data_IF_445542840364
#
_entry.id   IF_445542840364
#
_cell.length_a   1.000
_cell.length_b   1.000
_cell.length_c   1.000
_cell.angle_alpha   90.00
_cell.angle_beta   90.00
_cell.angle_gamma   90.00
#
_symmetry.space_group_name_H-M   'P 1'
#
loop_
_entity.id
_entity.type
_entity.pdbx_description
1 polymer ?
#
# COMPACT_ATOMS: atom_id res chain seq x y z
N UNK A 1 -31.26 -5.61 -63.75
CA UNK A 1 -30.62 -6.26 -65.12
C UNK A 1 -29.22 -5.87 -64.41
N UNK A 2 -28.24 -7.03 -64.15
CA UNK A 2 -27.05 -6.80 -64.20
C UNK A 2 -26.34 -6.36 -65.89
N UNK A 3 -25.15 -5.95 -66.11
CA UNK A 3 -24.29 -6.94 -65.99
C UNK A 3 -22.97 -6.31 -65.82
N UNK A 4 -21.85 -7.32 -65.12
CA UNK A 4 -20.82 -8.06 -66.01
C UNK A 4 -19.73 -7.07 -65.80
N UNK A 5 -18.65 -6.29 -65.02
CA UNK A 5 -17.58 -7.60 -65.00
C UNK A 5 -16.52 -7.11 -65.69
N UNK A 6 -14.80 -6.74 -64.99
CA UNK A 6 -13.76 -7.16 -64.79
C UNK A 6 -12.88 -7.18 -64.55
N UNK A 7 -11.74 -8.01 -63.97
CA UNK A 7 -11.07 -7.98 -63.04
C UNK A 7 -9.42 -7.75 -63.47
N UNK A 8 -8.59 -7.14 -62.54
CA UNK A 8 -7.59 -7.61 -62.20
C UNK A 8 -6.65 -6.30 -61.68
N UNK A 9 -5.30 -6.57 -61.05
CA UNK A 9 -4.76 -7.43 -60.06
C UNK A 9 -4.08 -6.23 -59.42
N UNK A 10 -3.59 -6.81 -57.99
CA UNK A 10 -2.03 -7.50 -57.79
C UNK A 10 -1.58 -6.48 -56.81
N UNK A 11 -1.74 -7.03 -55.36
CA UNK A 11 -0.17 -7.01 -54.38
C UNK A 11 -1.06 -7.23 -52.87
N UNK A 12 -0.56 -9.02 -52.41
CA UNK A 12 -0.30 -9.01 -51.38
C UNK A 12 0.73 -8.48 -50.39
N UNK A 13 0.43 -7.02 -49.51
CA UNK A 13 1.66 -7.04 -48.17
C UNK A 13 1.75 -8.19 -47.25
N UNK A 14 2.75 -9.09 -47.37
CA UNK A 14 2.60 -10.21 -46.31
C UNK A 14 3.42 -8.85 -45.32
N UNK A 15 2.76 -8.80 -44.28
CA UNK A 15 2.82 -8.23 -42.61
C UNK A 15 4.47 -9.75 -42.54
N UNK A 16 5.41 -9.20 -41.76
CA UNK A 16 6.47 -9.44 -41.33
C UNK A 16 5.89 -10.83 -40.06
N UNK A 17 6.09 -11.96 -39.69
CA UNK A 17 6.20 -12.54 -38.59
C UNK A 17 6.46 -11.89 -37.59
N UNK A 18 6.23 -11.13 -36.96
CA UNK A 18 7.12 -10.92 -35.72
C UNK A 18 6.99 -12.62 -35.14
N UNK A 19 8.46 -13.07 -34.94
CA UNK A 19 8.46 -14.16 -34.03
C UNK A 19 8.44 -13.86 -32.53
N UNK A 20 7.48 -14.57 -31.74
CA UNK A 20 7.49 -14.19 -30.60
C UNK A 20 8.53 -14.83 -29.81
N UNK A 21 9.69 -14.26 -29.83
CA UNK A 21 10.74 -14.98 -28.76
C UNK A 21 10.40 -15.52 -27.49
N UNK A 22 10.46 -16.46 -26.71
CA UNK A 22 9.94 -16.90 -25.12
C UNK A 22 10.43 -15.73 -24.98
N UNK A 23 9.73 -15.30 -23.36
CA UNK A 23 10.13 -14.07 -22.27
C UNK A 23 10.29 -15.21 -21.24
N UNK A 24 11.65 -15.34 -21.48
CA UNK A 24 13.30 -15.87 -20.52
C UNK A 24 12.56 -14.92 -18.96
N UNK A 25 12.24 -15.25 -18.04
CA UNK A 25 12.51 -14.21 -16.97
C UNK A 25 13.54 -13.74 -16.44
N UNK A 26 13.28 -12.08 -17.05
CA UNK A 26 14.79 -11.24 -16.11
C UNK A 26 13.74 -10.74 -14.99
N UNK A 27 14.32 -10.98 -14.10
CA UNK A 27 14.43 -10.62 -12.57
C UNK A 27 15.22 -8.93 -13.07
N UNK A 28 14.58 -7.93 -13.36
CA UNK A 28 15.42 -6.71 -13.62
C UNK A 28 15.99 -6.41 -11.51
N UNK A 29 16.86 -6.87 -11.65
CA UNK A 29 18.00 -6.47 -10.64
C UNK A 29 17.92 -4.57 -9.90
N UNK A 30 17.23 -4.42 -9.75
CA UNK A 30 17.34 -2.56 -9.57
C UNK A 30 18.87 -2.40 -9.21
N UNK A 31 18.93 -1.23 -9.75
CA UNK A 31 20.69 -0.82 -9.48
C UNK A 31 20.66 -0.14 -7.92
N UNK A 32 21.40 -0.87 -7.04
CA UNK A 32 21.62 -0.06 -5.85
C UNK A 32 22.68 1.65 -5.99
N UNK A 33 21.81 2.20 -5.03
CA UNK A 33 22.08 3.23 -5.21
C UNK A 33 22.88 3.78 -3.58
N UNK A 34 23.90 4.64 -3.66
CA UNK A 34 24.56 4.95 -2.45
C UNK A 34 23.97 5.86 -1.74
N UNK A 35 23.65 5.99 -0.25
CA UNK A 35 23.15 6.95 0.32
C UNK A 35 24.54 7.02 1.40
N UNK A 36 25.32 8.54 1.42
CA UNK A 36 26.24 8.79 2.51
C UNK A 36 26.10 9.31 3.52
N UNK A 37 26.16 8.20 4.56
CA UNK A 37 26.50 8.78 5.67
C UNK A 37 27.63 9.06 6.38
N UNK A 38 27.79 9.99 7.61
CA UNK A 38 28.82 10.13 8.32
C UNK A 38 29.32 8.73 8.93
N UNK A 39 28.72 7.96 9.46
CA UNK A 39 29.18 6.72 9.73
C UNK A 39 29.66 5.69 8.57
N UNK A 40 29.38 6.11 7.55
CA UNK A 40 29.24 5.15 6.36
C UNK A 40 28.72 5.32 5.00
N UNK A 41 28.59 4.39 3.85
CA UNK A 41 28.16 4.53 3.02
C UNK A 41 26.51 3.54 3.16
N UNK A 42 25.68 3.64 2.83
CA UNK A 42 24.58 2.53 2.73
C UNK A 42 24.29 2.28 1.06
N UNK A 43 24.11 0.95 0.40
CA UNK A 43 23.56 0.77 -0.48
C UNK A 43 22.42 0.37 -0.55
N UNK A 44 21.79 0.99 -1.25
CA UNK A 44 19.96 0.59 -1.10
C UNK A 44 19.61 0.51 -2.51
N UNK A 45 18.52 -0.22 -2.46
CA UNK A 45 17.60 -0.17 -3.93
C UNK A 45 16.19 -0.17 -3.30
N UNK A 46 15.25 -0.01 -4.29
CA UNK A 46 13.63 -0.03 -4.36
C UNK A 46 13.56 -1.64 -4.89
N UNK A 47 13.02 -2.45 -4.32
CA UNK A 47 12.89 -3.82 -4.67
C UNK A 47 11.08 -3.13 -5.49
N UNK A 48 11.13 -4.36 -6.59
CA UNK A 48 9.98 -4.08 -7.66
C UNK A 48 9.82 -3.14 -8.54
N UNK A 49 10.78 -1.92 -8.62
CA UNK A 49 10.70 -0.80 -9.03
C UNK A 49 11.46 -0.62 -10.45
N UNK A 50 10.76 0.35 -11.08
CA UNK A 50 11.41 0.68 -12.51
C UNK A 50 12.95 1.12 -12.30
N UNK A 51 13.66 1.06 -13.27
CA UNK A 51 15.14 1.63 -12.82
C UNK A 51 15.31 3.03 -12.76
N UNK A 52 15.86 3.67 -11.96
CA UNK A 52 16.10 4.95 -12.06
C UNK A 52 15.54 5.59 -10.85
N UNK A 53 14.59 4.64 -10.14
CA UNK A 53 13.91 5.46 -8.85
C UNK A 53 14.34 4.85 -7.84
N UNK A 54 14.85 5.35 -6.94
CA UNK A 54 15.81 5.50 -5.38
C UNK A 54 14.92 5.15 -4.26
N UNK A 55 15.73 4.32 -3.57
CA UNK A 55 15.48 3.54 -2.14
C UNK A 55 14.90 4.56 -1.27
N UNK A 56 15.88 6.19 -0.89
CA UNK A 56 15.75 7.13 -0.08
C UNK A 56 15.88 8.62 -1.04
N UNK A 57 14.96 9.57 -0.33
CA UNK A 57 15.44 10.93 -0.76
C UNK A 57 15.85 11.80 -0.05
N UNK A 58 15.86 13.46 0.07
CA UNK A 58 16.58 14.17 0.52
C UNK A 58 15.96 14.38 1.35
N UNK A 59 14.73 13.74 1.90
CA UNK A 59 14.00 13.99 3.37
C UNK A 59 14.64 13.03 4.02
N UNK A 60 15.33 11.50 3.66
CA UNK A 60 15.56 10.76 4.67
C UNK A 60 17.15 11.06 4.98
N UNK A 61 18.04 11.63 3.89
CA UNK A 61 19.85 12.28 4.31
C UNK A 61 19.39 13.41 5.39
N UNK A 62 18.66 14.29 5.26
CA UNK A 62 18.37 15.13 6.14
C UNK A 62 17.69 14.74 7.33
N UNK A 63 16.67 13.99 7.58
CA UNK A 63 16.73 13.28 8.78
C UNK A 63 18.03 12.31 9.56
N UNK A 64 18.53 11.55 9.24
CA UNK A 64 19.85 11.12 9.25
C UNK A 64 20.82 11.91 10.22
N UNK A 65 21.31 13.12 9.00
CA UNK A 65 21.77 13.80 9.53
C UNK A 65 21.35 14.58 10.82
N UNK A 66 20.38 14.90 11.12
CA UNK A 66 19.90 15.69 12.25
C UNK A 66 19.46 14.35 13.60
N UNK A 67 19.03 14.07 13.34
CA UNK A 67 19.30 12.42 14.35
C UNK A 67 20.76 11.99 14.79
N UNK A 68 21.89 12.17 14.23
CA UNK A 68 23.63 12.06 14.90
C UNK A 68 23.87 13.08 15.47
N UNK A 69 23.19 14.17 14.74
CA UNK A 69 23.76 15.46 16.32
C UNK A 69 22.68 15.34 17.30
N UNK A 70 21.26 14.28 17.72
CA UNK A 70 21.10 14.46 18.94
C UNK A 70 20.71 13.09 19.64
N UNK A 71 21.66 11.81 18.99
CA UNK A 71 21.32 11.03 19.80
C UNK A 71 22.06 11.01 21.24
N UNK A 72 21.87 10.77 22.00
CA UNK A 72 22.67 10.77 23.41
C UNK A 72 23.50 9.26 23.03
N UNK A 73 23.92 9.13 24.77
CA UNK A 73 24.87 7.88 24.83
C UNK A 73 23.34 6.95 24.95
N UNK A 74 23.27 5.77 24.22
CA UNK A 74 22.50 4.90 24.39
C UNK A 74 20.74 5.10 24.04
N UNK A 75 20.42 6.02 23.22
CA UNK A 75 19.11 6.00 23.34
C UNK A 75 17.62 5.05 22.58
N UNK A 76 16.48 4.71 23.42
CA UNK A 76 15.62 4.28 22.37
C UNK A 76 15.27 5.24 21.58
N UNK A 77 15.71 4.27 20.28
CA UNK A 77 14.82 5.17 18.74
C UNK A 77 14.44 4.19 17.97
N UNK A 78 12.99 5.03 17.33
CA UNK A 78 11.77 5.00 16.94
C UNK A 78 12.23 5.45 15.66
N UNK A 79 11.93 4.47 14.24
CA UNK A 79 11.71 5.25 13.04
C UNK A 79 10.29 4.69 12.42
N UNK A 80 9.39 5.68 12.24
CA UNK A 80 7.98 5.60 11.71
C UNK A 80 7.85 5.69 10.19
N UNK A 81 7.33 4.96 9.60
CA UNK A 81 7.10 5.17 8.17
C UNK A 81 8.15 5.15 7.35
N UNK A 82 9.07 4.37 7.51
CA UNK A 82 10.65 4.33 6.95
C UNK A 82 9.68 3.71 5.07
N UNK A 83 10.51 3.84 4.25
CA UNK A 83 9.72 2.90 2.68
C UNK A 83 10.57 1.99 2.39
N UNK A 84 11.90 2.16 2.76
CA UNK A 84 13.15 1.19 2.24
C UNK A 84 14.21 0.77 2.70
N UNK A 85 13.88 1.45 3.99
CA UNK A 85 14.98 0.91 4.95
C UNK A 85 16.09 1.86 5.35
N UNK A 86 15.98 3.29 4.67
CA UNK A 86 17.19 4.49 4.53
C UNK A 86 17.16 5.06 6.04
N UNK A 87 16.36 4.80 6.73
CA UNK A 87 16.41 5.78 8.37
C UNK A 87 16.64 4.38 9.30
N UNK A 88 15.75 3.15 8.96
CA UNK A 88 16.12 2.16 9.67
C UNK A 88 17.73 1.87 9.81
N UNK A 89 18.08 1.04 9.00
CA UNK A 89 19.78 0.81 8.60
C UNK A 89 20.16 2.35 8.82
N UNK A 90 20.55 2.62 8.16
CA UNK A 90 20.72 4.60 8.86
C UNK A 90 21.07 4.80 9.94
N UNK A 91 20.67 4.58 11.12
CA UNK A 91 20.19 4.89 12.61
C UNK A 91 20.71 3.48 12.82
N UNK A 92 20.40 2.65 12.65
CA UNK A 92 21.42 1.53 13.05
C UNK A 92 22.96 0.87 13.01
N UNK A 93 23.37 1.34 11.78
CA UNK A 93 24.95 1.76 11.43
C UNK A 93 25.40 2.49 11.88
N UNK A 94 24.26 3.62 12.73
CA UNK A 94 25.31 4.90 13.16
C UNK A 94 25.44 4.32 14.93
N UNK A 95 23.79 3.92 15.21
CA UNK A 95 23.76 3.64 16.60
C UNK A 95 23.59 2.19 17.40
N UNK A 96 23.70 1.46 16.50
CA UNK A 96 22.76 -0.12 17.16
C UNK A 96 21.27 -0.41 16.92
N UNK A 97 20.87 -0.92 16.81
CA UNK A 97 19.15 -1.48 16.50
C UNK A 97 18.50 -0.53 16.95
N UNK A 98 17.36 -0.27 16.37
CA UNK A 98 16.40 0.95 16.39
C UNK A 98 14.99 -0.23 16.00
N UNK A 99 14.01 0.27 16.67
CA UNK A 99 12.49 0.38 16.78
C UNK A 99 11.94 0.33 15.57
N UNK A 100 11.53 -0.50 14.68
CA UNK A 100 10.75 0.19 13.06
C UNK A 100 9.49 0.24 13.63
N UNK A 101 8.41 1.16 12.93
CA UNK A 101 6.79 0.78 12.69
C UNK A 101 6.67 1.35 11.40
N UNK A 102 5.89 0.56 10.81
CA UNK A 102 5.44 1.32 9.39
C UNK A 102 3.85 0.49 9.29
N UNK A 103 2.62 1.68 8.25
CA UNK A 103 1.59 1.25 7.75
C UNK A 103 1.55 0.15 6.42
N UNK A 104 3.14 -0.24 5.89
CA UNK A 104 3.48 -0.97 4.83
C UNK A 104 4.04 -2.80 4.97
N UNK A 105 3.57 -3.59 4.38
CA UNK A 105 3.59 -5.02 4.53
C UNK A 105 4.72 -4.62 3.69
N UNK A 106 5.34 -3.82 2.54
CA UNK A 106 6.35 -3.60 2.00
C UNK A 106 7.92 -3.41 2.51
N UNK A 107 8.03 -2.98 3.84
CA UNK A 107 8.68 -2.55 4.17
C UNK A 107 9.17 -4.07 4.72
N UNK A 108 9.02 -5.23 5.53
CA UNK A 108 9.87 -6.01 6.13
C UNK A 108 10.79 -6.41 4.44
N UNK A 109 10.59 -6.89 3.55
CA UNK A 109 11.15 -7.35 2.41
C UNK A 109 11.94 -6.65 1.84
N UNK A 110 11.60 -4.96 1.95
CA UNK A 110 12.44 -3.89 1.55
C UNK A 110 13.69 -4.12 2.30
N UNK A 111 13.46 -4.37 3.94
CA UNK A 111 14.87 -4.45 5.36
C UNK A 111 15.54 -5.39 4.46
N UNK A 112 15.11 -6.28 3.97
CA UNK A 112 15.21 -7.88 4.54
C UNK A 112 16.87 -7.67 2.89
N UNK A 113 16.04 -7.14 2.12
CA UNK A 113 16.68 -7.05 0.70
C UNK A 113 18.10 -5.85 0.49
N UNK A 114 17.49 -4.53 1.45
CA UNK A 114 18.79 -4.09 1.52
C UNK A 114 19.67 -4.04 2.78
N UNK A 115 19.21 -4.83 3.93
CA UNK A 115 20.14 -5.09 4.79
C UNK A 115 21.37 -6.45 4.20
N UNK A 116 20.75 -7.24 3.16
CA UNK A 116 21.82 -8.09 2.63
C UNK A 116 22.98 -7.31 1.62
N UNK A 117 23.07 -6.11 1.20
CA UNK A 117 23.85 -5.42 0.64
C UNK A 117 24.60 -4.72 1.36
N UNK A 118 24.07 -4.53 2.49
CA UNK A 118 24.90 -3.68 4.18
C UNK A 118 25.65 -5.09 4.78
N UNK A 119 26.14 -5.44 4.41
CA UNK A 119 26.93 -6.56 5.83
C UNK A 119 27.38 -5.08 7.25
N UNK A 120 26.80 -6.49 8.21
CA UNK A 120 27.52 -5.87 9.47
C UNK A 120 26.34 -4.77 10.02
N UNK A 121 25.22 -4.22 9.33
CA UNK A 121 24.35 -3.74 10.11
C UNK A 121 23.33 -4.26 10.43
N UNK A 122 22.91 -3.71 12.33
CA UNK A 122 21.84 -5.30 12.72
C UNK A 122 20.74 -4.56 12.06
N UNK A 123 19.72 -5.37 11.95
CA UNK A 123 18.00 -5.16 11.34
C UNK A 123 17.74 -5.51 13.00
N UNK A 124 16.40 -4.94 12.78
CA UNK A 124 15.36 -4.83 14.13
C UNK A 124 14.77 -6.61 14.08
N UNK A 125 14.85 -6.85 15.28
CA UNK A 125 14.58 -8.30 15.64
C UNK A 125 12.95 -8.46 15.36
N UNK A 126 12.50 -7.43 15.65
CA UNK A 126 10.85 -7.87 15.17
C UNK A 126 10.60 -5.97 14.59
N UNK A 127 9.83 -6.34 13.33
CA UNK A 127 9.25 -5.19 12.37
C UNK A 127 8.04 -4.96 13.15
N UNK A 128 7.30 -3.80 13.48
CA UNK A 128 6.24 -3.39 13.85
C UNK A 128 5.30 -2.85 12.72
N UNK A 129 4.19 -2.86 12.58
CA UNK A 129 2.90 -2.67 12.05
C UNK A 129 1.86 -1.79 13.09
N UNK A 130 0.60 -1.15 12.50
CA UNK A 130 -0.28 -1.01 13.38
C UNK A 130 -0.89 -2.23 13.68
N UNK A 131 -0.82 -2.59 13.36
CA UNK A 131 -1.50 -4.24 14.03
C UNK A 131 -0.45 -4.88 15.38
N UNK A 132 0.25 -4.40 15.72
CA UNK A 132 1.23 -4.67 17.10
C UNK A 132 2.26 -3.29 16.92
N UNK A 133 1.97 -2.09 17.43
CA UNK A 133 2.36 -1.13 17.59
C UNK A 133 3.58 -1.07 18.63
N UNK A 134 4.75 -0.98 18.77
CA UNK A 134 5.65 -0.77 19.87
C UNK A 134 5.42 0.14 20.89
N UNK A 135 5.89 0.03 22.01
CA UNK A 135 5.87 0.34 23.07
C UNK A 135 7.11 1.05 23.68
N UNK A 136 6.55 2.75 24.53
CA UNK A 136 7.35 3.54 24.62
C UNK A 136 8.64 3.25 25.83
N UNK A 137 8.56 4.37 26.59
CA UNK A 137 9.47 5.59 25.98
C UNK A 137 10.45 5.17 25.20
N UNK A 138 9.92 5.94 23.84
CA UNK A 138 11.13 6.43 23.09
C UNK A 138 11.85 7.68 23.40
N UNK A 139 13.39 8.06 23.24
CA UNK A 139 13.75 8.96 23.25
C UNK A 139 14.20 10.35 21.86
N UNK A 140 13.91 9.43 21.00
CA UNK A 140 14.08 10.19 20.08
C UNK A 140 13.35 9.04 18.67
N UNK A 141 12.35 9.71 18.40
CA UNK A 141 11.41 9.40 17.31
C UNK A 141 11.43 9.44 16.00
N UNK A 142 12.04 9.14 14.60
CA UNK A 142 12.08 9.67 13.26
C UNK A 142 11.29 9.38 12.59
N UNK A 143 10.09 10.20 11.98
CA UNK A 143 9.10 10.22 11.19
C UNK A 143 9.37 10.32 9.91
N UNK A 144 8.67 9.47 8.89
CA UNK A 144 8.70 10.60 7.44
C UNK A 144 6.83 10.77 7.45
N UNK A 145 6.97 12.06 6.81
CA UNK A 145 5.62 12.75 7.01
C UNK A 145 5.15 12.04 5.53
N UNK A 146 3.47 11.49 6.09
CA UNK A 146 3.08 11.26 4.92
C UNK A 146 1.90 11.64 4.28
N UNK A 147 1.52 11.79 3.31
CA UNK A 147 1.21 12.35 2.37
C UNK A 147 -0.24 12.66 2.73
N UNK A 148 -0.82 12.21 3.30
CA UNK A 148 -2.22 12.49 4.40
C UNK A 148 -2.27 13.23 5.27
N UNK A 149 -3.16 14.31 5.32
CA UNK A 149 -2.94 15.19 6.67
C UNK A 149 -3.84 14.55 7.90
N UNK A 150 -5.13 13.71 7.93
CA UNK A 150 -5.60 13.12 8.73
C UNK A 150 -4.46 11.73 9.29
N UNK A 151 -3.59 11.20 8.68
CA UNK A 151 -2.68 9.90 9.17
C UNK A 151 -1.46 10.70 10.04
N UNK A 152 -0.92 11.93 9.06
CA UNK A 152 -0.01 12.78 9.82
C UNK A 152 -0.61 13.04 11.69
N UNK A 153 -1.77 13.45 11.42
CA UNK A 153 -2.78 14.12 12.91
C UNK A 153 -2.35 12.62 13.77
N UNK A 154 -2.70 11.55 12.85
CA UNK A 154 -2.73 10.40 13.89
C UNK A 154 -1.66 10.18 14.48
N UNK A 155 -0.45 9.59 13.20
CA UNK A 155 0.73 9.19 13.95
C UNK A 155 1.28 10.68 14.76
N UNK A 156 1.74 11.59 15.03
CA UNK A 156 1.53 13.01 15.66
C UNK A 156 0.81 12.50 17.16
N UNK A 157 -0.34 12.31 17.49
CA UNK A 157 -1.05 11.94 17.85
C UNK A 157 -0.48 10.99 19.35
N UNK A 158 -0.52 9.87 18.18
CA UNK A 158 0.19 8.49 19.25
C UNK A 158 1.74 8.70 19.39
N UNK A 159 2.74 9.21 18.45
CA UNK A 159 3.84 9.39 19.39
C UNK A 159 3.92 10.34 20.45
N UNK A 160 2.77 11.18 20.83
CA UNK A 160 2.63 11.70 22.15
C UNK A 160 2.73 10.95 23.19
N UNK A 161 2.05 9.26 22.98
CA UNK A 161 1.71 8.32 24.14
C UNK A 161 3.16 7.73 23.83
N UNK A 162 3.62 7.97 23.24
CA UNK A 162 5.19 6.85 23.07
C UNK A 162 6.72 7.54 23.05
N UNK A 163 6.46 8.77 23.34
CA UNK A 163 7.89 9.85 23.73
C UNK A 163 8.15 10.26 24.76
N UNK A 164 9.55 9.92 24.91
CA UNK A 164 9.50 10.11 26.18
C UNK A 164 9.29 12.04 27.11
N UNK A 165 9.51 12.68 27.66
CA UNK A 165 9.30 13.51 28.46
C UNK A 165 10.20 14.37 27.76
N UNK A 166 10.95 14.53 27.77
CA UNK A 166 12.41 14.96 27.39
C UNK A 166 12.50 14.75 26.13
N UNK A 167 11.72 13.27 25.23
CA UNK A 167 12.31 12.84 23.80
C UNK A 167 12.17 14.44 22.82
N UNK A 168 12.75 14.00 21.82
CA UNK A 168 12.56 14.91 20.28
C UNK A 168 12.04 13.95 19.54
N UNK A 169 11.32 14.56 18.52
CA UNK A 169 10.31 14.03 17.15
C UNK A 169 11.51 14.58 15.98
N UNK A 170 11.74 13.92 15.38
CA UNK A 170 12.50 14.52 14.00
C UNK A 170 11.11 14.29 12.78
N UNK A 171 10.40 14.87 12.54
CA UNK A 171 9.65 14.72 11.06
C UNK A 171 9.83 15.03 10.01
N UNK A 172 10.17 14.57 8.82
CA UNK A 172 10.68 14.53 7.56
C UNK A 172 9.96 14.09 6.52
N UNK A 173 9.77 15.23 5.06
CA UNK A 173 9.55 15.02 4.14
C UNK A 173 10.17 15.64 2.67
N UNK A 174 9.51 15.09 1.48
CA UNK A 174 9.73 16.40 0.22
C UNK A 174 8.57 17.10 0.55
N UNK A 175 8.89 18.59 0.15
CA UNK A 175 7.82 19.56 0.46
C UNK A 175 6.56 19.26 -0.87
N UNK A 176 6.74 19.26 -1.62
CA UNK A 176 5.74 18.65 -2.58
C UNK A 176 5.23 17.51 -2.50
N UNK A 177 5.24 16.70 -1.26
CA UNK A 177 4.88 15.33 -0.81
C UNK A 177 3.94 15.66 0.67
N UNK A 178 4.54 16.75 1.35
CA UNK A 178 4.00 17.29 2.85
C UNK A 178 2.09 17.88 2.49
N UNK A 179 1.16 17.44 3.76
CA UNK A 179 0.39 17.33 3.33
C UNK A 179 -0.15 18.95 3.75
N UNK A 180 -1.10 19.38 2.70
CA UNK A 180 -1.74 20.28 2.75
C UNK A 180 -1.84 21.23 4.00
N UNK A 181 -1.68 22.29 4.33
CA UNK A 181 -2.09 22.49 6.38
C UNK A 181 -1.33 21.69 6.93
N UNK A 182 -0.33 20.81 6.73
CA UNK A 182 0.60 19.83 7.53
C UNK A 182 1.03 21.25 8.79
N UNK A 183 1.45 22.44 8.48
CA UNK A 183 1.58 23.42 9.70
C UNK A 183 0.28 23.25 10.72
N UNK A 184 -0.73 22.79 10.40
CA UNK A 184 -2.14 23.17 11.30
C UNK A 184 -1.82 21.86 12.42
N UNK A 185 -1.68 21.05 11.73
CA UNK A 185 -2.20 19.80 12.33
C UNK A 185 -0.74 19.48 12.88
N UNK A 186 0.46 19.90 12.54
CA UNK A 186 1.48 20.30 13.63
C UNK A 186 1.22 21.00 15.03
N UNK A 187 0.64 22.08 15.02
CA UNK A 187 0.72 23.25 15.68
C UNK A 187 -0.79 22.39 17.06
N UNK A 188 -1.59 21.82 16.44
CA UNK A 188 -2.45 21.12 17.03
C UNK A 188 -2.13 19.74 18.07
N UNK A 189 -1.02 19.05 17.28
CA UNK A 189 -1.36 17.62 17.91
C UNK A 189 0.41 17.98 18.39
N UNK A 190 1.39 18.31 17.99
CA UNK A 190 2.76 18.33 19.34
C UNK A 190 3.23 19.92 19.48
N UNK A 191 4.39 20.21 20.38
CA UNK A 191 5.27 21.61 19.89
C UNK A 191 6.37 21.33 19.52
N UNK A 192 6.16 22.10 18.22
CA UNK A 192 7.46 22.61 17.37
C UNK A 192 8.40 23.41 18.03
N UNK A 193 9.51 22.80 18.15
CA UNK A 193 10.84 23.63 18.56
C UNK A 193 11.41 24.46 17.28
N UNK A 194 11.15 23.96 16.12
CA UNK A 194 12.16 24.15 15.16
C UNK A 194 11.87 23.79 13.87
N UNK A 195 11.44 24.48 12.90
CA UNK A 195 11.21 24.31 11.18
C UNK A 195 12.86 24.31 10.82
N UNK A 196 13.72 23.38 10.28
CA UNK A 196 14.96 23.81 9.50
C UNK A 196 14.67 24.38 8.35
N UNK A 197 15.98 24.91 8.05
CA UNK A 197 15.99 25.54 6.44
C UNK A 197 15.67 23.95 5.73
N UNK A 198 15.60 24.61 4.20
CA UNK A 198 14.97 23.48 3.03
C UNK A 198 16.49 23.28 2.24
N UNK A 199 16.28 21.76 2.31
CA UNK A 199 17.57 21.18 1.65
C UNK A 199 16.99 20.27 0.26
N UNK A 200 17.68 20.64 -0.76
CA UNK A 200 17.31 19.96 -1.82
C UNK A 200 15.66 19.36 -1.74
N UNK A 201 15.05 20.37 -1.72
CA UNK A 201 13.55 20.58 -1.69
C UNK A 201 13.02 19.53 -0.83
N UNK A 202 13.51 18.77 0.60
CA UNK A 202 13.20 18.48 1.41
C UNK A 202 13.02 19.54 2.79
N UNK A 203 12.05 19.48 4.09
CA UNK A 203 11.85 19.68 5.33
C UNK A 203 11.91 18.28 6.25
N UNK A 204 12.26 19.40 7.67
CA UNK A 204 12.03 18.64 8.84
C UNK A 204 12.00 19.57 9.33
N UNK A 205 10.78 18.72 10.61
CA UNK A 205 10.40 19.72 11.37
C UNK A 205 11.37 18.76 13.28
N UNK A 206 11.35 19.50 14.08
CA UNK A 206 11.80 19.00 15.44
C UNK A 206 11.03 19.32 16.26
N UNK A 207 10.07 18.78 16.86
CA UNK A 207 9.53 18.72 18.11
C UNK A 207 9.49 18.28 19.00
N UNK A 208 8.59 18.81 20.04
CA UNK A 208 8.87 17.77 21.36
C UNK A 208 6.94 17.06 21.21
N UNK A 209 7.33 16.45 22.48
CA UNK A 209 6.01 15.64 22.99
C UNK A 209 4.94 16.57 23.21
N UNK A 210 3.64 17.24 22.86
CA UNK A 210 2.35 17.31 22.95
C UNK A 210 1.14 16.88 23.67
N UNK A 211 0.24 17.58 24.22
CA UNK A 211 -0.79 16.62 25.29
C UNK A 211 -1.94 16.00 24.16
N UNK A 212 -1.68 15.71 22.91
CA UNK A 212 -3.10 16.03 21.73
C UNK A 212 -2.83 14.18 21.56
N UNK A 213 -4.17 13.48 22.00
CA UNK A 213 -4.14 11.98 22.01
C UNK A 213 -5.05 11.51 20.91
N UNK A 214 -5.22 9.97 21.13
CA UNK A 214 -5.80 9.70 20.06
C UNK A 214 -7.15 9.65 20.29
N UNK A 215 -7.34 9.00 21.72
CA UNK A 215 -8.22 8.65 22.58
C UNK A 215 -9.38 9.98 22.39
N UNK A 216 -10.50 9.51 22.02
CA UNK A 216 -11.47 10.50 21.68
C UNK A 216 -11.64 11.31 20.36
N UNK A 217 -10.21 11.40 20.01
CA UNK A 217 -10.21 12.23 18.37
C UNK A 217 -11.13 11.81 17.79
N UNK A 218 -12.22 11.89 16.95
CA UNK A 218 -13.14 12.20 16.20
C UNK A 218 -12.65 11.39 14.91
N UNK A 219 -11.18 12.24 14.39
CA UNK A 219 -10.78 11.62 13.11
C UNK A 219 -10.08 10.49 13.41
N UNK A 220 -10.57 9.76 14.43
CA UNK A 220 -9.75 8.07 14.56
C UNK A 220 -10.12 7.57 12.99
N UNK A 221 -11.68 7.55 13.31
CA UNK A 221 -12.39 6.52 12.49
C UNK A 221 -13.28 7.06 11.74
N UNK A 222 -13.54 7.19 10.85
CA UNK A 222 -14.72 7.85 9.74
C UNK A 222 -15.13 6.71 8.79
N UNK A 223 -16.34 6.96 8.74
CA UNK A 223 -16.72 5.85 7.33
C UNK A 223 -17.90 6.35 6.89
N UNK A 224 -18.95 5.72 6.19
CA UNK A 224 -19.87 5.57 5.20
C UNK A 224 -21.27 4.44 5.56
N UNK A 225 -22.41 4.83 5.41
CA UNK A 225 -23.29 3.80 5.83
C UNK A 225 -23.46 2.93 4.18
N UNK A 226 -23.35 1.71 3.91
CA UNK A 226 -23.46 1.02 2.67
C UNK A 226 -24.75 0.11 2.96
N UNK A 227 -25.75 0.21 1.92
CA UNK A 227 -26.62 -0.74 2.01
C UNK A 227 -26.36 -2.51 1.82
N UNK A 228 -27.33 -3.05 2.79
CA UNK A 228 -27.39 -4.09 3.00
C UNK A 228 -26.27 -4.54 3.67
N UNK A 229 -25.52 -3.49 4.33
CA UNK A 229 -24.74 -4.26 5.72
C UNK A 229 -25.25 -3.62 7.11
N UNK A 230 -25.03 -4.28 8.01
CA UNK A 230 -25.94 -3.48 9.27
C UNK A 230 -25.33 -2.91 9.87
N UNK A 231 -23.78 -2.40 9.98
CA UNK A 231 -23.30 -1.14 10.44
C UNK A 231 -22.75 -0.38 9.11
N UNK A 232 -22.00 0.69 9.56
CA UNK A 232 -21.30 1.75 8.72
C UNK A 232 -19.67 0.94 8.45
N UNK A 233 -19.61 0.78 7.47
CA UNK A 233 -18.28 0.88 6.79
C UNK A 233 -17.38 2.09 8.06
N UNK A 234 -16.15 1.41 8.33
CA UNK A 234 -15.29 2.94 9.09
C UNK A 234 -13.97 2.45 8.89
N UNK A 235 -13.12 3.17 8.38
CA UNK A 235 -11.61 3.05 8.58
C UNK A 235 -10.46 4.14 9.10
N UNK A 236 -9.78 3.64 9.55
CA UNK A 236 -8.46 4.77 10.23
C UNK A 236 -7.73 5.31 9.46
N UNK A 237 -7.27 6.34 9.61
CA UNK A 237 -6.31 7.53 8.66
C UNK A 237 -6.27 7.59 7.50
N UNK A 238 -4.62 6.25 7.06
CA UNK A 238 -4.30 5.72 6.16
C UNK A 238 -4.87 4.84 5.30
N UNK A 239 -6.45 4.54 5.30
CA UNK A 239 -6.73 3.75 4.80
C UNK A 239 -7.88 4.89 3.59
N UNK A 240 -7.56 3.86 2.03
CA UNK A 240 -8.26 4.47 0.85
C UNK A 240 -10.17 5.12 0.97
N UNK A 241 -10.22 5.66 0.66
CA UNK A 241 -11.83 6.29 0.63
C UNK A 241 -12.48 5.96 2.11
N UNK A 242 -11.68 6.17 3.15
CA UNK A 242 -12.24 5.98 4.49
C UNK A 242 -13.53 6.79 4.62
N UNK A 243 -13.51 8.79 4.49
CA UNK A 243 -14.77 8.95 4.50
C UNK A 243 -16.28 9.17 3.81
N UNK A 244 -15.97 8.33 2.45
CA UNK A 244 -16.72 8.30 1.51
C UNK A 244 -16.80 6.91 0.41
N UNK A 245 -17.58 6.23 -0.01
CA UNK A 245 -17.49 4.87 -1.12
C UNK A 245 -17.29 5.82 -2.08
N UNK A 246 -16.01 5.20 -2.83
CA UNK A 246 -15.13 5.38 -4.22
C UNK A 246 -16.39 5.02 -5.17
N UNK A 247 -15.63 5.63 -6.25
CA UNK A 247 -16.64 5.62 -7.33
C UNK A 247 -16.41 4.71 -7.67
N UNK A 248 -15.22 4.16 -7.85
CA UNK A 248 -14.87 2.60 -8.67
C UNK A 248 -15.29 1.97 -7.62
N UNK A 249 -15.52 1.68 -6.98
CA UNK A 249 -16.18 0.30 -5.89
C UNK A 249 -17.24 0.48 -5.86
N UNK A 250 -18.32 1.66 -6.30
CA UNK A 250 -19.30 2.14 -6.12
C UNK A 250 -19.75 0.97 -7.70
N UNK A 251 -19.06 1.19 -8.54
CA UNK A 251 -19.64 0.35 -9.82
C UNK A 251 -19.29 -0.70 -9.46
N UNK A 252 -18.81 -1.65 -9.04
CA UNK A 252 -18.04 -3.15 -8.78
C UNK A 252 -19.26 -3.73 -7.51
N UNK A 253 -19.77 -2.75 -7.24
CA UNK A 253 -20.75 -3.52 -5.95
C UNK A 253 -21.69 -4.22 -6.14
N UNK A 254 -22.49 -3.79 -7.09
CA UNK A 254 -23.75 -4.40 -7.47
C UNK A 254 -23.74 -6.04 -8.14
N UNK A 255 -22.56 -5.99 -8.72
CA UNK A 255 -22.19 -7.38 -9.45
C UNK A 255 -21.37 -8.13 -8.26
N UNK A 256 -21.11 -7.81 -6.87
CA UNK A 256 -20.43 -8.78 -5.88
C UNK A 256 -21.44 -10.14 -5.60
N UNK A 257 -22.90 -9.29 -5.34
CA UNK A 257 -23.98 -10.24 -4.53
C UNK A 257 -24.16 -11.64 -5.89
N UNK A 258 -24.60 -11.12 -7.14
CA UNK A 258 -24.94 -12.10 -8.33
C UNK A 258 -23.28 -12.93 -8.52
N UNK A 259 -22.03 -12.58 -8.39
CA UNK A 259 -21.05 -13.17 -8.38
C UNK A 259 -20.85 -14.45 -6.89
N UNK A 260 -21.47 -13.97 -6.19
CA UNK A 260 -21.13 -15.03 -4.70
C UNK A 260 -22.43 -15.66 -5.15
N UNK A 261 -23.46 -15.61 -5.55
CA UNK A 261 -24.49 -16.34 -5.40
C UNK A 261 -24.43 -17.46 -6.24
N UNK A 262 -23.14 -17.54 -7.45
CA UNK A 262 -23.26 -18.32 -8.27
C UNK A 262 -22.03 -19.01 -7.52
N UNK A 263 -21.30 -19.34 -6.41
CA UNK A 263 -20.38 -19.97 -5.64
C UNK A 263 -20.75 -21.37 -5.26
N UNK A 264 -20.17 -22.44 -5.07
CA UNK A 264 -20.55 -23.94 -4.25
C UNK A 264 -19.83 -23.72 -3.09
N UNK A 265 -21.25 -23.67 -1.88
CA UNK A 265 -21.13 -24.05 -0.46
C UNK A 265 -19.46 -24.14 -0.40
N UNK A 266 -18.77 -23.42 1.17
CA UNK A 266 -17.59 -23.67 1.17
C UNK A 266 -16.53 -23.12 0.37
N UNK A 267 -16.87 -22.24 -0.67
CA UNK A 267 -15.80 -21.46 -1.73
C UNK A 267 -15.38 -20.61 -0.89
N UNK A 268 -14.21 -20.08 -1.26
CA UNK A 268 -13.03 -19.21 -0.55
C UNK A 268 -13.28 -18.20 -1.53
N UNK A 269 -13.35 -16.70 -1.39
CA UNK A 269 -13.56 -15.25 -1.71
C UNK A 269 -12.08 -14.87 -1.03
N UNK A 270 -11.60 -14.39 -1.95
CA UNK A 270 -10.22 -12.75 -1.39
C UNK A 270 -10.84 -11.59 -1.80
N UNK A 271 -10.66 -10.68 -0.80
CA UNK A 271 -10.74 -9.06 -1.04
C UNK A 271 -9.12 -8.96 -0.85
N UNK A 272 -9.14 -8.83 -2.16
CA UNK A 272 -7.23 -8.45 -2.87
C UNK A 272 -7.37 -6.87 -2.66
N UNK A 273 -6.43 -5.86 -1.67
CA UNK A 273 -6.19 -4.54 -1.91
C UNK A 273 -7.25 -3.60 -1.35
N UNK A 274 -7.96 -4.64 0.11
CA UNK A 274 -8.91 -4.53 0.26
C UNK A 274 -9.56 -3.62 1.16
N UNK A 275 -8.74 -2.31 1.51
CA UNK A 275 -8.61 -1.12 1.83
C UNK A 275 -9.63 -1.70 3.26
N UNK A 276 -10.90 -0.65 3.24
CA UNK A 276 -11.83 -0.79 4.70
C UNK A 276 -12.54 -2.13 4.70
N UNK A 277 -12.29 -2.84 3.55
CA UNK A 277 -13.25 -4.14 3.34
C UNK A 277 -14.69 -4.32 2.81
N UNK A 278 -15.16 -3.35 2.18
CA UNK A 278 -16.35 -2.96 1.89
C UNK A 278 -16.99 -4.26 0.56
N UNK A 279 -16.20 -4.79 -0.21
CA UNK A 279 -16.25 -5.86 -1.55
C UNK A 279 -16.45 -6.76 -0.61
N UNK A 280 -15.56 -7.42 0.43
CA UNK A 280 -15.85 -8.73 0.98
C UNK A 280 -16.67 -8.56 2.03
N UNK A 281 -16.93 -7.34 2.80
CA UNK A 281 -18.26 -7.21 3.96
C UNK A 281 -19.08 -7.67 2.93
N UNK A 282 -19.65 -6.93 1.68
CA UNK A 282 -20.89 -7.06 0.98
C UNK A 282 -20.96 -8.73 0.50
N UNK A 283 -19.93 -9.31 0.10
CA UNK A 283 -19.61 -10.70 -0.05
C UNK A 283 -20.60 -11.36 1.10
N UNK A 284 -19.74 -11.12 2.10
CA UNK A 284 -20.60 -11.57 3.61
C UNK A 284 -22.00 -11.71 3.89
N UNK A 285 -22.64 -10.51 3.48
CA UNK A 285 -23.45 -10.31 3.80
C UNK A 285 -24.65 -10.66 3.02
N UNK A 286 -24.09 -11.34 1.85
CA UNK A 286 -24.87 -12.34 0.82
C UNK A 286 -25.36 -13.63 1.27
N UNK A 287 -25.42 -14.20 2.81
CA UNK A 287 -25.20 -15.25 3.56
C UNK A 287 -25.55 -16.58 3.07
N UNK A 288 -24.33 -16.79 1.41
CA UNK A 288 -23.78 -17.98 1.41
C UNK A 288 -22.76 -18.14 2.26
N UNK A 289 -22.88 -19.97 2.22
CA UNK A 289 -21.52 -20.74 2.83
C UNK A 289 -20.55 -20.76 2.06
N UNK A 290 -19.86 -19.51 2.66
CA UNK A 290 -18.22 -19.04 1.62
C UNK A 290 -17.59 -18.36 3.01
N UNK A 291 -16.00 -18.66 3.23
CA UNK A 291 -15.26 -18.06 3.59
C UNK A 291 -14.54 -16.87 3.13
N UNK A 292 -14.42 -15.45 3.32
CA UNK A 292 -13.66 -14.79 3.15
C UNK A 292 -12.60 -14.46 3.38
N UNK A 293 -11.36 -13.92 2.96
CA UNK A 293 -9.74 -13.99 3.03
C UNK A 293 -10.16 -12.41 2.59
N UNK A 294 -9.06 -11.23 3.49
CA UNK A 294 -8.84 -9.92 3.72
C UNK A 294 -7.19 -9.90 2.81
N UNK A 295 -6.77 -9.50 2.07
CA UNK A 295 -5.33 -8.69 1.97
C UNK A 295 -5.03 -7.25 1.23
N UNK A 296 -4.70 -6.80 2.77
CA UNK A 296 -4.02 -5.63 2.25
C UNK A 296 -2.56 -5.33 2.52
N UNK A 297 -1.69 -4.50 1.84
CA UNK A 297 -0.50 -3.91 2.27
C UNK A 297 -0.60 -2.69 3.19
N UNK A 298 -1.60 -2.33 3.66
CA UNK A 298 -1.76 -1.43 5.07
C UNK A 298 -2.04 -2.36 6.17
N UNK A 299 -1.89 -2.12 7.10
CA UNK A 299 -1.37 -2.34 8.47
C UNK A 299 -3.28 -1.71 8.77
N UNK A 300 -3.58 -0.25 8.39
CA UNK A 300 -4.60 0.19 9.07
C UNK A 300 -5.37 0.03 8.12
N UNK A 301 -6.03 -0.77 6.80
CA UNK A 301 -6.45 -1.32 6.28
C UNK A 301 -7.34 -3.02 6.77
N UNK A 302 -6.23 -3.33 7.63
CA UNK A 302 -6.27 -4.78 7.94
C UNK A 302 -7.09 -4.41 9.42
N UNK A 303 -6.59 -3.46 10.17
CA UNK A 303 -7.18 -2.89 11.73
C UNK A 303 -8.35 -2.64 10.81
N UNK A 304 -8.92 -1.88 10.28
CA UNK A 304 -10.25 -1.69 9.75
C UNK A 304 -11.20 -2.82 9.24
N UNK A 305 -10.77 -3.29 8.75
CA UNK A 305 -11.49 -4.85 8.07
C UNK A 305 -11.69 -5.09 9.66
N UNK A 306 -10.86 -5.50 10.76
CA UNK A 306 -11.08 -6.63 11.80
C UNK A 306 -11.86 -5.55 12.60
N UNK A 307 -12.22 -4.55 12.74
CA UNK A 307 -13.11 -3.33 13.13
C UNK A 307 -14.14 -3.75 12.58
N UNK A 308 -14.97 -3.32 11.04
CA UNK A 308 -16.04 -3.72 10.67
C UNK A 308 -16.38 -5.18 10.43
N UNK A 309 -16.00 -5.80 10.82
CA UNK A 309 -16.20 -7.59 10.54
C UNK A 309 -17.14 -7.49 12.36
N UNK A 310 -16.46 -6.79 13.21
CA UNK A 310 -16.58 -6.95 14.69
C UNK A 310 -18.12 -6.32 14.81
N UNK A 311 -18.03 -4.70 13.72
CA UNK A 311 -19.24 -4.30 14.17
C UNK A 311 -20.50 -4.63 12.72
N UNK A 312 -20.27 -5.35 12.44
CA UNK A 312 -21.21 -5.99 11.17
C UNK A 312 -21.34 -7.64 12.18
N UNK A 313 -20.78 -8.00 13.11
CA UNK A 313 -21.13 -9.56 13.67
C UNK A 313 -20.87 -10.37 12.59
N UNK A 314 -19.62 -9.99 11.71
CA UNK A 314 -18.92 -11.22 10.46
C UNK A 314 -17.82 -11.77 11.10
N UNK A 315 -17.27 -12.63 10.38
CA UNK A 315 -15.99 -13.98 10.65
C UNK A 315 -15.43 -13.45 9.77
N UNK A 316 -14.10 -13.62 9.34
CA UNK A 316 -13.28 -13.52 8.17
C UNK A 316 -12.71 -14.77 8.48
N UNK A 317 -12.04 -15.74 7.43
CA UNK A 317 -11.32 -16.67 6.79
C UNK A 317 -10.07 -16.06 7.82
N UNK A 318 -9.25 -15.21 7.15
CA UNK A 318 -8.14 -14.60 7.06
C UNK A 318 -7.72 -13.37 6.89
N UNK A 319 -7.34 -12.29 7.75
CA UNK A 319 -6.58 -10.83 7.22
C UNK A 319 -5.51 -10.84 7.37
N UNK A 320 -4.84 -10.10 6.44
CA UNK A 320 -3.34 -10.52 5.88
C UNK A 320 -2.67 -9.12 5.42
N UNK A 321 -1.85 -8.90 6.49
CA UNK A 321 -0.86 -7.85 5.99
C UNK A 321 0.18 -7.66 5.04
N UNK A 322 -0.35 -7.96 3.85
CA UNK A 322 0.57 -8.43 3.08
C UNK A 322 0.61 -7.57 1.42
N UNK A 323 2.22 -7.56 1.25
CA UNK A 323 1.85 -7.06 -0.58
C UNK A 323 1.25 -7.79 -1.74
N UNK A 324 -0.14 -7.88 -1.91
CA UNK A 324 -0.82 -8.67 -2.57
C UNK A 324 -1.25 -10.16 -2.10
N UNK A 325 -0.74 -11.23 -2.79
CA UNK A 325 -0.74 -12.72 -2.30
C UNK A 325 0.18 -13.11 -1.95
N UNK A 326 0.75 -13.77 -1.04
CA UNK A 326 1.79 -14.40 -0.36
C UNK A 326 1.81 -15.60 -0.91
N UNK A 327 2.71 -16.09 -1.48
CA UNK A 327 3.04 -17.24 -1.77
C UNK A 327 2.94 -18.79 -1.18
N UNK A 328 2.47 -19.70 -1.92
CA UNK A 328 2.10 -20.72 -0.64
C UNK A 328 0.70 -20.19 -0.09
N UNK A 329 -0.05 -19.28 -0.58
CA UNK A 329 -1.68 -19.23 0.11
C UNK A 329 -2.53 -19.86 -0.14
N UNK A 330 -3.54 -19.94 -0.01
CA UNK A 330 -5.23 -20.46 -0.53
C UNK A 330 -5.49 -19.99 -2.59
N UNK A 331 -5.69 -21.01 -2.85
CA UNK A 331 -6.68 -20.99 -3.83
C UNK A 331 -7.92 -20.37 -3.87
N UNK A 332 -8.24 -19.24 -4.45
CA UNK A 332 -9.39 -19.00 -4.35
C UNK A 332 -10.67 -19.20 -5.42
N UNK A 333 -11.93 -19.28 -5.33
CA UNK A 333 -13.32 -19.38 -5.81
C UNK A 333 -13.58 -17.94 -6.75
N UNK A 334 -13.10 -16.90 -6.05
CA UNK A 334 -13.63 -15.39 -6.32
C UNK A 334 -12.47 -14.49 -5.94
N UNK A 335 -11.84 -13.79 -6.41
CA UNK A 335 -10.99 -12.82 -5.72
C UNK A 335 -11.83 -11.50 -6.65
N UNK A 336 -11.83 -10.52 -5.31
CA UNK A 336 -12.41 -9.21 -5.60
C UNK A 336 -11.39 -8.18 -5.67
N UNK A 337 -11.30 -7.11 -6.64
CA UNK A 337 -10.18 -6.35 -6.69
C UNK A 337 -10.91 -4.50 -7.22
N UNK A 338 -10.59 -4.12 -6.26
CA UNK A 338 -9.92 -2.48 -6.74
C UNK A 338 -8.86 -2.22 -6.78
N UNK A 339 -7.83 -2.35 -7.37
CA UNK A 339 -6.27 -2.00 -7.74
C UNK A 339 -5.96 -0.45 -7.06
N UNK A 340 -4.73 -0.27 -6.60
CA UNK A 340 -4.41 0.67 -6.34
C UNK A 340 -4.36 2.12 -7.92
N UNK A 341 -4.30 3.27 -7.99
CA UNK A 341 -3.98 3.44 -9.34
C UNK A 341 -3.04 4.74 -8.94
N UNK A 342 -2.50 4.99 -7.82
CA UNK A 342 -0.77 5.59 -7.40
C UNK A 342 0.12 4.98 -6.23
N UNK A 343 1.32 5.21 -6.63
CA UNK A 343 2.38 4.97 -5.24
C UNK A 343 3.10 5.77 -5.11
N UNK A 344 3.17 6.23 -4.54
CA UNK A 344 4.01 7.44 -3.93
C UNK A 344 3.94 8.93 -4.94
N UNK A 345 2.68 8.81 -5.85
CA UNK A 345 2.43 10.19 -6.69
C UNK A 345 3.18 10.04 -8.00
N UNK A 346 3.64 8.57 -8.32
CA UNK A 346 3.82 8.18 -9.35
C UNK A 346 2.35 7.23 -10.17
N UNK A 347 1.79 7.09 -11.58
CA UNK A 347 1.11 6.50 -11.58
C UNK A 347 2.20 5.51 -12.30
N UNK A 348 1.79 4.11 -12.27
CA UNK A 348 2.36 2.93 -12.67
C UNK A 348 1.39 1.88 -12.93
N UNK A 349 1.30 1.13 -13.83
CA UNK A 349 0.39 0.09 -13.74
C UNK A 349 0.97 -1.22 -13.55
N UNK A 350 2.38 -1.03 -13.03
CA UNK A 350 3.09 -2.20 -12.28
C UNK A 350 2.57 -2.85 -11.07
N UNK A 351 2.19 -1.83 -9.93
CA UNK A 351 1.03 -2.67 -9.15
C UNK A 351 -0.23 -3.37 -9.59
N UNK A 352 -1.19 -2.81 -9.94
CA UNK A 352 -1.86 -3.45 -10.95
C UNK A 352 -1.53 -4.83 -11.55
N UNK A 353 -0.24 -4.78 -12.43
CA UNK A 353 -0.03 -6.01 -12.88
C UNK A 353 0.41 -7.07 -12.26
N UNK A 354 1.07 -6.57 -11.02
CA UNK A 354 1.78 -7.35 -9.97
C UNK A 354 0.35 -8.29 -9.79
N UNK A 355 -0.57 -7.45 -8.83
CA UNK A 355 -1.84 -8.18 -8.63
C UNK A 355 -2.83 -9.11 -9.46
N UNK A 356 -2.39 -8.98 -10.89
CA UNK A 356 -3.09 -9.54 -11.75
C UNK A 356 -2.55 -10.80 -11.94
N UNK A 357 -1.32 -10.29 -12.15
CA UNK A 357 -0.56 -12.09 -12.24
C UNK A 357 -0.50 -13.21 -11.12
N UNK A 358 -0.59 -12.32 -9.61
CA UNK A 358 -0.58 -13.11 -8.43
C UNK A 358 -2.33 -13.75 -8.43
N UNK A 359 -3.13 -12.86 -8.89
CA UNK A 359 -4.58 -13.31 -8.70
C UNK A 359 -4.95 -14.46 -9.43
N UNK A 360 -4.39 -13.94 -10.88
CA UNK A 360 -4.23 -15.47 -11.98
C UNK A 360 -3.51 -16.86 -11.16
N UNK A 361 -2.32 -16.31 -10.27
CA UNK A 361 -2.13 -17.89 -9.74
C UNK A 361 -2.59 -18.49 -8.95
N UNK A 362 -3.84 -17.63 -8.48
CA UNK A 362 -4.12 -18.43 -6.79
C UNK A 362 -5.81 -18.16 -7.52
N UNK A 363 -6.33 -18.15 -8.35
CA UNK A 363 -7.64 -19.07 -8.42
C UNK A 363 -7.57 -20.62 -8.97
N UNK A 364 -8.58 -21.26 -8.45
CA UNK A 364 -8.90 -22.69 -8.77
C UNK A 364 -9.20 -22.66 -10.03
N UNK A 365 -9.31 -23.66 -10.73
CA UNK A 365 -9.78 -24.22 -11.91
C UNK A 365 -11.08 -23.59 -11.55
N UNK A 366 -11.61 -22.91 -12.63
CA UNK A 366 -12.92 -21.92 -13.03
C UNK A 366 -13.41 -21.22 -12.03
N UNK A 367 -12.38 -20.88 -11.24
CA UNK A 367 -12.40 -19.27 -10.34
C UNK A 367 -12.16 -18.31 -11.68
N UNK A 368 -12.65 -17.22 -10.66
CA UNK A 368 -12.84 -15.36 -11.87
C UNK A 368 -11.97 -14.49 -10.52
N UNK A 369 -11.84 -13.59 -11.48
CA UNK A 369 -11.08 -12.19 -10.48
C UNK A 369 -13.06 -11.33 -11.32
N UNK A 370 -13.15 -10.48 -10.02
CA UNK A 370 -14.13 -9.55 -10.59
C UNK A 370 -13.06 -7.78 -10.09
N UNK A 371 -13.38 -7.55 -11.23
CA UNK A 371 -12.29 -6.21 -10.94
C UNK A 371 -12.69 -4.49 -11.35
N UNK A 372 -12.42 -3.51 -10.88
CA UNK A 372 -12.83 -2.74 -11.25
C UNK A 372 -11.56 -1.33 -12.00
N UNK A 373 -11.35 -1.16 -13.02
CA UNK A 373 -10.56 -0.19 -13.29
C UNK A 373 -10.66 1.35 -14.08
N UNK A 374 -10.11 1.95 -13.84
CA UNK A 374 -10.32 3.41 -14.54
C UNK A 374 -9.97 3.07 -15.96
N UNK A 375 -10.66 3.52 -16.93
CA UNK A 375 -11.18 3.16 -18.48
C UNK A 375 -10.01 3.49 -19.12
N UNK A 376 -9.35 4.93 -18.84
CA UNK A 376 -8.10 5.18 -19.75
C UNK A 376 -6.98 4.66 -19.60
N UNK A 377 -6.38 3.89 -18.22
CA UNK A 377 -6.05 2.68 -18.59
C UNK A 377 -6.05 1.31 -19.30
N UNK A 378 -7.09 0.93 -20.03
CA UNK A 378 -7.50 -0.07 -20.07
C UNK A 378 -6.79 -1.36 -19.94
N UNK A 379 -7.20 -1.43 -18.82
CA UNK A 379 -6.53 -2.87 -18.50
C UNK A 379 -6.92 -4.20 -19.20
N UNK A 380 -8.10 -4.17 -20.04
CA UNK A 380 -7.92 -5.18 -21.04
C UNK A 380 -7.09 -5.66 -21.63
N UNK A 381 -6.27 -5.15 -22.14
CA UNK A 381 -4.81 -5.67 -22.13
C UNK A 381 -3.92 -6.13 -21.78
N UNK A 382 -3.44 -5.19 -20.15
CA UNK A 382 -3.12 -5.75 -19.48
C UNK A 382 -3.66 -7.59 -18.77
N UNK A 383 -4.73 -7.02 -18.51
CA UNK A 383 -5.54 -8.57 -18.00
C UNK A 383 -5.17 -9.92 -18.98
N UNK A 384 -5.17 -9.80 -20.49
CA UNK A 384 -4.89 -10.44 -21.29
C UNK A 384 -3.80 -11.55 -21.25
N UNK A 385 -2.72 -10.36 -20.50
CA UNK A 385 -1.57 -11.20 -20.23
C UNK A 385 -1.18 -12.41 -19.43
N UNK A 386 -2.50 -12.20 -18.53
CA UNK A 386 -2.39 -13.67 -17.17
C UNK A 386 -3.62 -14.45 -17.30
N UNK A 387 -4.71 -14.18 -18.00
CA UNK A 387 -6.01 -14.38 -18.28
C UNK A 387 -6.14 -14.97 -19.12
N UNK A 388 -6.32 -16.24 -19.45
CA UNK A 388 -7.46 -16.54 -20.95
C UNK A 388 -8.54 -15.80 -21.22
N UNK A 389 -9.19 -16.04 -20.53
CA UNK A 389 -10.60 -15.08 -20.95
C UNK A 389 -10.58 -13.56 -19.74
N UNK A 390 -11.18 -12.71 -20.17
CA UNK A 390 -11.98 -11.54 -20.14
C UNK A 390 -12.86 -10.74 -20.75
N UNK A 391 -13.96 -10.69 -20.04
CA UNK A 391 -14.95 -9.62 -20.29
C UNK A 391 -15.40 -8.19 -19.34
N UNK A 392 -15.93 -7.96 -20.03
CA UNK A 392 -16.47 -6.28 -19.54
C UNK A 392 -17.86 -6.78 -18.78
N UNK A 393 -17.98 -6.92 -17.86
CA UNK A 393 -19.54 -7.05 -17.11
C UNK A 393 -20.02 -5.29 -16.80
N UNK A 394 -19.49 -4.43 -16.61
CA UNK A 394 -20.01 -3.14 -16.41
C UNK A 394 -19.08 -2.15 -16.74
N UNK A 395 -19.29 -0.64 -17.38
CA UNK A 395 -19.00 0.50 -17.32
C UNK A 395 -19.76 1.46 -17.51
N UNK A 396 -18.87 2.65 -16.98
CA UNK A 396 -19.60 3.80 -16.94
C UNK A 396 -18.36 4.64 -17.66
N UNK A 397 -18.75 5.99 -18.02
CA UNK A 397 -17.30 7.20 -18.41
C UNK A 397 -16.27 7.40 -18.01
N UNK A 398 -15.92 6.81 -16.47
CA UNK A 398 -15.00 6.75 -15.50
C UNK A 398 -14.25 5.43 -15.50
N UNK A 399 -15.03 4.03 -15.35
CA UNK A 399 -14.50 2.89 -14.65
C UNK A 399 -15.09 1.71 -15.64
N UNK A 400 -14.46 0.60 -15.58
CA UNK A 400 -14.47 -0.77 -16.29
C UNK A 400 -14.94 -1.73 -15.57
N UNK A 401 -15.88 -2.15 -15.26
CA UNK A 401 -15.28 -3.45 -14.50
C UNK A 401 -15.41 -5.16 -15.52
N UNK A 402 -14.51 -5.59 -15.07
CA UNK A 402 -14.13 -6.70 -15.52
C UNK A 402 -13.71 -8.38 -14.95
N UNK A 403 -14.39 -8.93 -15.61
CA UNK A 403 -14.79 -10.35 -15.17
C UNK A 403 -13.29 -11.19 -15.76
N UNK A 404 -12.46 -11.75 -15.22
CA UNK A 404 -11.39 -12.52 -15.43
C UNK A 404 -11.07 -13.67 -15.03
N UNK A 405 -10.52 -14.67 -15.91
CA UNK A 405 -11.05 -16.59 -15.96
C UNK A 405 -9.11 -17.12 -16.10
N UNK A 406 -8.46 -17.43 -15.92
CA UNK A 406 -7.41 -18.44 -16.18
C UNK A 406 -7.70 -18.90 -17.60
#
# INVERSE_FOLDING_TARGET
MSPLSSALSGRSRSWPRIAVLPFTGLSIVPSAEVLPLTAGNLKLSRPGAEPGLRAWDAADELLLAEAGNRLADSPRVLVVDDQFGALTLGLAQAHGPVTSVADSAVLPDALDYNARHNPGIARPALLHSWLNPPEGPFDLVVLRIPRHGAYLGWLLRWVNSVLADNGCLLAGGMIKHLPDRSVDVFAEAVVTETVLPARKKARVVVCRKGQAQLQGWAESWKGYPQEGLPAPVEALPAVFARDKLDIGTRELLPLVGPAVAGLKPGARVLDLACGNGVLGLTALACGSDITVDFSDVSSQAIASVQHNLGTCGYRAGQCQHSDGIREGAAQYDLILLNPPFHEGGVVGDHIALRLFRDAAKHLVPGGRMLMVGNRHLGYHKSLKRFFGKVEQRAASPRFVVFEAAP
#
